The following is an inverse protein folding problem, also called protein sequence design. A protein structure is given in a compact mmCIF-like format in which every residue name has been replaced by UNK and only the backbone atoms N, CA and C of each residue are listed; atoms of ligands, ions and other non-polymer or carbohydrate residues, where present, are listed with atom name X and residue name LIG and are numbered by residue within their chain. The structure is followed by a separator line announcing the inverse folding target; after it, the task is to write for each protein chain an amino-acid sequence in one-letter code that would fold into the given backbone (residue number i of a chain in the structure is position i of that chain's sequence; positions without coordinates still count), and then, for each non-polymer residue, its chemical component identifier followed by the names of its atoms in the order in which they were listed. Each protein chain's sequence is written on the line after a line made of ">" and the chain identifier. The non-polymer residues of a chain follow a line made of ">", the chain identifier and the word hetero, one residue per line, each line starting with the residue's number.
data_IF_529637509819
#
_entry.id   IF_529637509819
#
_cell.length_a   1.000
_cell.length_b   1.000
_cell.length_c   1.000
_cell.angle_alpha   90.00
_cell.angle_beta   90.00
_cell.angle_gamma   90.00
#
_symmetry.space_group_name_H-M   'P 1'
#
loop_
_entity.id
_entity.type
_entity.pdbx_description
1 polymer ?
#
# COMPACT_ATOMS: atom_id res chain seq x y z
N UNK A 1 -54.84 -33.39 6.69
CA UNK A 1 -56.36 -34.06 6.61
C UNK A 1 -56.35 -35.48 6.01
N UNK A 2 -57.22 -36.50 6.81
CA UNK A 2 -56.98 -37.50 6.36
C UNK A 2 -57.73 -38.20 5.30
N UNK A 3 -56.64 -39.14 4.45
CA UNK A 3 -57.22 -39.75 3.29
C UNK A 3 -57.54 -40.79 3.35
N UNK A 4 -59.24 -40.49 3.93
CA UNK A 4 -59.86 -41.91 4.20
C UNK A 4 -60.10 -42.55 3.20
N UNK A 5 -59.41 -44.07 3.05
CA UNK A 5 -58.75 -45.14 1.72
C UNK A 5 -60.04 -45.42 1.13
N UNK A 6 -59.75 -45.74 -0.06
CA UNK A 6 -61.44 -46.71 -0.66
C UNK A 6 -61.46 -47.42 -0.28
N UNK A 7 -62.62 -47.68 0.44
CA UNK A 7 -63.00 -49.18 0.69
C UNK A 7 -64.43 -49.13 -0.23
N UNK A 8 -64.00 -49.35 -1.51
CA UNK A 8 -64.94 -50.32 -2.57
C UNK A 8 -65.00 -51.45 -1.29
N UNK A 9 -65.84 -51.45 -0.22
CA UNK A 9 -66.36 -53.15 0.48
C UNK A 9 -65.73 -54.01 -0.36
N UNK A 10 -65.09 -55.22 -0.16
CA UNK A 10 -65.43 -56.45 -0.74
C UNK A 10 -66.38 -56.81 -0.40
N UNK A 11 -67.08 -56.20 0.17
CA UNK A 11 -68.88 -56.82 0.50
C UNK A 11 -69.67 -56.01 0.07
N UNK A 12 -69.58 -54.93 -0.60
CA UNK A 12 -70.28 -54.22 -1.90
C UNK A 12 -70.45 -54.97 -3.20
N UNK A 13 -69.19 -55.72 -3.65
CA UNK A 13 -68.90 -56.33 -4.84
C UNK A 13 -69.38 -57.89 -4.32
N UNK A 14 -69.41 -58.69 -3.18
CA UNK A 14 -69.21 -59.74 -3.30
C UNK A 14 -71.17 -59.97 -2.89
N UNK A 15 -71.54 -58.70 -2.56
CA UNK A 15 -73.42 -58.34 -2.49
C UNK A 15 -73.67 -58.66 -4.19
N UNK A 16 -73.29 -57.39 -4.69
CA UNK A 16 -73.68 -57.56 -6.42
C UNK A 16 -73.11 -59.12 -6.76
N UNK A 17 -72.65 -59.78 -6.36
CA UNK A 17 -72.42 -61.36 -6.93
C UNK A 17 -73.53 -62.43 -6.50
N UNK A 18 -73.76 -62.21 -5.33
CA UNK A 18 -74.78 -62.82 -4.44
C UNK A 18 -76.12 -62.47 -5.61
N UNK A 19 -76.46 -61.22 -5.63
CA UNK A 19 -77.55 -60.73 -5.88
C UNK A 19 -77.68 -61.26 -7.23
N UNK A 20 -76.78 -61.00 -8.22
CA UNK A 20 -76.77 -61.93 -9.85
C UNK A 20 -76.88 -63.14 -9.62
N UNK A 21 -76.20 -64.01 -8.63
CA UNK A 21 -76.23 -65.76 -8.50
C UNK A 21 -77.97 -65.54 -7.91
N UNK A 22 -78.19 -65.11 -7.24
CA UNK A 22 -80.05 -65.29 -7.03
C UNK A 22 -81.07 -64.82 -7.98
N UNK A 23 -80.61 -64.02 -8.66
CA UNK A 23 -81.63 -63.80 -10.10
C UNK A 23 -81.16 -64.58 -10.79
N UNK A 24 -80.23 -65.08 -11.07
CA UNK A 24 -79.65 -66.69 -12.08
C UNK A 24 -80.94 -67.71 -11.59
N UNK A 25 -80.90 -67.78 -10.28
CA UNK A 25 -81.87 -68.76 -9.86
C UNK A 25 -82.83 -68.55 -10.21
N UNK A 26 -83.54 -67.45 -9.96
CA UNK A 26 -84.68 -67.37 -9.77
C UNK A 26 -85.04 -67.56 -10.91
N UNK A 27 -84.74 -67.29 -12.30
CA UNK A 27 -84.57 -67.10 -13.89
C UNK A 27 -84.89 -68.33 -14.08
N UNK A 28 -84.07 -69.29 -13.47
CA UNK A 28 -83.59 -70.68 -13.49
C UNK A 28 -85.33 -71.46 -13.07
N UNK A 29 -85.53 -71.32 -12.29
CA UNK A 29 -86.59 -71.65 -11.47
C UNK A 29 -87.70 -71.12 -12.34
N UNK A 30 -88.15 -70.14 -12.84
CA UNK A 30 -89.17 -69.86 -13.89
C UNK A 30 -88.87 -70.25 -15.20
N UNK A 31 -87.81 -70.50 -15.40
CA UNK A 31 -87.74 -70.91 -16.71
C UNK A 31 -88.13 -72.59 -16.81
N UNK A 32 -87.76 -73.16 -15.73
CA UNK A 32 -88.37 -75.01 -15.32
C UNK A 32 -89.59 -74.99 -15.35
N UNK A 33 -90.21 -74.10 -14.56
CA UNK A 33 -91.91 -74.02 -14.55
C UNK A 33 -92.51 -73.70 -15.78
N UNK A 34 -91.89 -73.08 -16.54
CA UNK A 34 -92.80 -72.55 -18.06
C UNK A 34 -93.04 -73.80 -19.14
N UNK A 35 -91.26 -74.36 -18.67
CA UNK A 35 -91.44 -75.39 -19.28
C UNK A 35 -91.78 -76.76 -19.14
N UNK A 36 -92.25 -77.09 -18.13
CA UNK A 36 -93.07 -78.27 -17.45
C UNK A 36 -94.27 -78.01 -16.36
N UNK A 37 -95.42 -78.15 -17.23
CA UNK A 37 -96.61 -77.94 -16.48
C UNK A 37 -97.10 -79.25 -15.86
N UNK A 38 -97.17 -79.60 -14.76
CA UNK A 38 -97.33 -81.21 -14.19
C UNK A 38 -98.70 -81.29 -14.63
N UNK A 39 -98.79 -82.51 -15.21
CA UNK A 39 -99.93 -82.83 -15.54
C UNK A 39 -101.07 -83.57 -14.10
N UNK A 40 -101.97 -82.45 -13.66
CA UNK A 40 -102.95 -82.76 -12.49
C UNK A 40 -102.93 -81.83 -11.59
N UNK A 41 -102.75 -80.70 -11.64
CA UNK A 41 -102.34 -79.62 -10.73
C UNK A 41 -103.90 -78.92 -11.45
N UNK A 42 -104.23 -78.31 -10.00
CA UNK A 42 -105.72 -77.10 -10.16
C UNK A 42 -104.92 -75.95 -10.65
N UNK A 43 -105.86 -75.80 -11.67
CA UNK A 43 -105.08 -74.16 -12.49
C UNK A 43 -104.89 -72.76 -11.65
N UNK A 44 -105.43 -72.96 -9.81
CA UNK A 44 -105.10 -72.01 -9.50
C UNK A 44 -104.34 -71.87 -8.54
N UNK A 45 -103.55 -73.32 -8.40
CA UNK A 45 -102.20 -73.78 -7.98
C UNK A 45 -101.25 -73.44 -8.48
N UNK A 46 -101.46 -73.59 -10.08
CA UNK A 46 -100.75 -73.24 -11.04
C UNK A 46 -100.13 -71.99 -11.26
N UNK A 47 -101.68 -70.71 -11.50
CA UNK A 47 -101.37 -69.80 -11.14
C UNK A 47 -100.91 -69.02 -10.18
N UNK A 48 -101.22 -69.29 -8.71
CA UNK A 48 -100.69 -68.72 -7.63
C UNK A 48 -99.03 -68.89 -7.51
N UNK A 49 -98.62 -70.36 -8.22
CA UNK A 49 -96.88 -70.28 -8.09
C UNK A 49 -96.31 -69.59 -8.96
N UNK A 50 -96.43 -69.56 -10.07
CA UNK A 50 -96.34 -68.55 -11.84
C UNK A 50 -96.15 -66.57 -10.80
N UNK A 51 -97.48 -66.39 -10.13
CA UNK A 51 -97.03 -65.44 -9.79
C UNK A 51 -95.91 -65.14 -8.17
N UNK A 52 -95.93 -66.08 -7.38
CA UNK A 52 -94.69 -66.27 -6.77
C UNK A 52 -93.37 -66.18 -7.04
N UNK A 53 -93.32 -67.48 -8.33
CA UNK A 53 -92.49 -66.72 -8.59
C UNK A 53 -91.26 -65.81 -9.93
N UNK A 54 -92.71 -64.82 -9.99
CA UNK A 54 -92.26 -63.54 -10.92
C UNK A 54 -91.98 -62.83 -9.84
N UNK A 55 -93.20 -62.55 -8.78
CA UNK A 55 -92.60 -61.66 -8.00
C UNK A 55 -91.22 -62.26 -6.88
N UNK A 56 -90.79 -63.39 -7.14
CA UNK A 56 -88.96 -63.72 -6.27
C UNK A 56 -88.30 -63.14 -7.46
N UNK A 57 -88.49 -63.48 -8.64
CA UNK A 57 -87.94 -62.58 -9.71
C UNK A 57 -87.96 -61.01 -9.77
N UNK A 58 -88.90 -60.36 -9.93
CA UNK A 58 -88.69 -59.34 -9.65
C UNK A 58 -88.04 -58.67 -8.30
N UNK A 59 -88.25 -59.07 -7.39
CA UNK A 59 -87.21 -58.70 -5.92
C UNK A 59 -85.83 -58.87 -6.32
N UNK A 60 -85.54 -60.37 -7.21
CA UNK A 60 -84.09 -60.45 -7.03
C UNK A 60 -83.82 -58.66 -8.47
N UNK A 61 -84.20 -58.82 -9.04
CA UNK A 61 -83.80 -57.47 -9.86
C UNK A 61 -83.88 -56.13 -9.34
N UNK A 62 -84.73 -56.01 -8.36
CA UNK A 62 -85.17 -54.73 -7.71
C UNK A 62 -83.46 -54.59 -6.59
N UNK A 63 -83.41 -55.71 -6.36
CA UNK A 63 -82.06 -56.33 -5.35
C UNK A 63 -81.22 -55.06 -6.07
N UNK A 64 -81.05 -56.06 -7.42
CA UNK A 64 -79.43 -56.15 -8.32
C UNK A 64 -79.71 -54.35 -8.92
N UNK A 65 -80.61 -53.99 -9.21
CA UNK A 65 -80.62 -52.13 -9.31
C UNK A 65 -80.04 -51.63 -8.45
N UNK A 66 -80.55 -51.72 -7.26
CA UNK A 66 -80.05 -50.89 -5.76
C UNK A 66 -78.73 -51.28 -5.87
N UNK A 67 -77.95 -52.43 -5.58
CA UNK A 67 -76.65 -52.50 -5.80
C UNK A 67 -75.77 -51.89 -6.96
N UNK A 68 -75.84 -52.26 -8.26
CA UNK A 68 -75.75 -51.58 -9.10
C UNK A 68 -75.49 -49.78 -8.87
N UNK A 69 -76.43 -49.43 -8.72
CA UNK A 69 -76.73 -47.78 -8.39
C UNK A 69 -75.62 -47.59 -7.38
N UNK A 70 -75.93 -47.91 -5.91
CA UNK A 70 -74.88 -47.70 -5.22
C UNK A 70 -73.54 -47.90 -5.72
N UNK A 71 -72.90 -48.66 -6.83
CA UNK A 71 -71.74 -49.18 -7.14
C UNK A 71 -71.26 -47.72 -7.98
N UNK A 72 -72.60 -47.15 -8.82
CA UNK A 72 -72.72 -46.19 -9.23
C UNK A 72 -71.98 -44.75 -8.65
N UNK A 73 -72.77 -44.54 -7.76
CA UNK A 73 -72.19 -43.36 -6.55
C UNK A 73 -71.14 -43.73 -6.06
N UNK A 74 -70.28 -44.96 -5.73
CA UNK A 74 -69.48 -45.04 -5.21
C UNK A 74 -67.77 -44.39 -6.24
N UNK A 75 -67.92 -44.77 -7.64
CA UNK A 75 -67.50 -44.25 -9.32
C UNK A 75 -67.45 -42.59 -8.51
N UNK A 76 -68.52 -42.42 -8.70
CA UNK A 76 -68.29 -40.62 -8.72
C UNK A 76 -67.82 -40.45 -7.44
N UNK A 77 -67.62 -41.07 -6.76
CA UNK A 77 -67.36 -40.45 -5.52
C UNK A 77 -65.68 -40.51 -5.21
N UNK A 78 -65.00 -41.74 -6.15
CA UNK A 78 -64.01 -42.05 -7.05
C UNK A 78 -63.20 -40.97 -7.76
N UNK A 79 -64.33 -41.02 -8.33
CA UNK A 79 -63.79 -39.70 -9.88
C UNK A 79 -63.92 -38.93 -9.40
N UNK A 80 -64.32 -37.85 -8.50
CA UNK A 80 -64.28 -36.70 -7.64
C UNK A 80 -63.00 -36.45 -6.88
N UNK A 81 -62.96 -37.57 -6.09
CA UNK A 81 -61.54 -37.41 -5.24
C UNK A 81 -60.71 -37.77 -6.04
N UNK A 82 -60.29 -38.36 -6.98
CA UNK A 82 -59.17 -38.66 -8.25
C UNK A 82 -59.17 -36.97 -8.74
N UNK A 83 -60.39 -35.87 -9.35
CA UNK A 83 -60.46 -35.14 -9.43
C UNK A 83 -59.62 -34.02 -8.47
N UNK A 84 -59.84 -33.97 -7.16
CA UNK A 84 -59.11 -33.60 -6.24
C UNK A 84 -57.78 -33.71 -5.74
N UNK A 85 -57.62 -34.71 -5.95
CA UNK A 85 -55.79 -35.07 -5.75
C UNK A 85 -55.21 -34.56 -6.51
N UNK A 86 -55.70 -34.54 -8.35
CA UNK A 86 -55.19 -34.22 -9.48
C UNK A 86 -54.77 -32.93 -9.69
N UNK A 87 -55.81 -31.64 -8.96
CA UNK A 87 -55.91 -30.48 -8.40
C UNK A 87 -55.48 -29.81 -7.43
N UNK A 88 -55.06 -30.74 -6.25
CA UNK A 88 -53.90 -30.64 -4.91
C UNK A 88 -52.09 -30.82 -5.54
N UNK A 89 -52.01 -32.09 -6.64
CA UNK A 89 -51.07 -31.80 -6.89
C UNK A 89 -50.41 -31.30 -8.09
N UNK A 90 -51.37 -30.78 -8.90
CA UNK A 90 -50.95 -29.17 -10.01
C UNK A 90 -50.97 -28.20 -8.94
N UNK A 91 -51.61 -27.99 -7.61
CA UNK A 91 -51.21 -26.56 -7.31
C UNK A 91 -49.76 -27.09 -6.19
N UNK A 92 -49.47 -28.10 -5.90
CA UNK A 92 -47.77 -28.48 -5.32
C UNK A 92 -46.72 -27.96 -6.12
N UNK A 93 -47.37 -28.61 -7.23
CA UNK A 93 -46.42 -28.94 -8.70
C UNK A 93 -46.12 -26.86 -8.98
N UNK A 94 -47.24 -25.76 -8.92
CA UNK A 94 -46.83 -24.75 -9.33
C UNK A 94 -46.14 -24.22 -8.35
N UNK A 95 -46.65 -24.60 -7.24
CA UNK A 95 -46.14 -23.85 -5.87
C UNK A 95 -44.19 -24.03 -5.84
N UNK A 96 -44.17 -25.43 -6.07
CA UNK A 96 -42.34 -26.27 -6.55
C UNK A 96 -42.02 -25.62 -7.21
N UNK A 97 -42.72 -25.14 -8.84
CA UNK A 97 -41.97 -24.56 -9.60
C UNK A 97 -41.95 -22.79 -9.28
N UNK A 98 -42.69 -21.86 -8.55
CA UNK A 98 -42.45 -20.82 -7.81
C UNK A 98 -41.02 -20.62 -7.02
N UNK A 99 -41.67 -21.78 -6.56
CA UNK A 99 -39.74 -21.75 -5.61
C UNK A 99 -38.88 -22.40 -5.75
N UNK A 100 -38.83 -22.93 -6.98
CA UNK A 100 -37.80 -23.06 -7.20
C UNK A 100 -36.97 -21.85 -8.25
N UNK A 101 -37.85 -21.22 -9.06
CA UNK A 101 -37.73 -20.25 -9.94
C UNK A 101 -37.10 -18.94 -9.17
N UNK A 102 -37.95 -18.49 -7.58
CA UNK A 102 -37.40 -17.84 -6.61
C UNK A 102 -35.81 -18.18 -6.11
N UNK A 103 -35.49 -19.68 -5.78
CA UNK A 103 -34.40 -19.84 -4.98
C UNK A 103 -33.05 -19.70 -6.34
N UNK A 104 -33.62 -20.04 -7.52
CA UNK A 104 -32.52 -19.52 -8.90
C UNK A 104 -32.52 -17.85 -8.81
N UNK A 105 -33.25 -17.37 -9.00
CA UNK A 105 -33.19 -15.94 -8.76
C UNK A 105 -32.31 -15.37 -7.50
N UNK A 106 -32.43 -15.83 -6.75
CA UNK A 106 -31.65 -16.09 -5.61
C UNK A 106 -30.13 -16.12 -5.53
N UNK A 107 -30.21 -16.99 -5.72
CA UNK A 107 -28.85 -17.69 -6.14
C UNK A 107 -28.14 -16.67 -7.04
N UNK A 108 -29.26 -16.68 -7.93
CA UNK A 108 -28.28 -15.61 -9.20
C UNK A 108 -27.70 -14.11 -8.85
N UNK A 109 -28.10 -13.77 -7.39
CA UNK A 109 -28.16 -12.11 -6.96
C UNK A 109 -26.94 -12.57 -6.34
N UNK A 110 -26.92 -13.42 -5.30
CA UNK A 110 -25.86 -13.84 -4.41
C UNK A 110 -24.76 -14.39 -5.14
N UNK A 111 -24.51 -14.88 -6.45
CA UNK A 111 -23.62 -15.10 -7.07
C UNK A 111 -22.60 -13.88 -7.77
N UNK A 112 -23.84 -12.77 -8.10
CA UNK A 112 -23.19 -11.63 -8.47
C UNK A 112 -22.66 -10.99 -7.76
N UNK A 113 -23.35 -10.38 -6.07
CA UNK A 113 -22.73 -9.76 -4.93
C UNK A 113 -21.46 -10.68 -4.89
N UNK A 114 -21.18 -11.99 -4.44
CA UNK A 114 -20.46 -12.56 -4.22
C UNK A 114 -19.54 -12.28 -5.46
N UNK A 115 -19.23 -12.35 -6.60
CA UNK A 115 -18.24 -12.23 -7.85
C UNK A 115 -18.08 -10.87 -7.48
N UNK A 116 -18.64 -9.43 -7.43
CA UNK A 116 -18.67 -7.83 -6.62
C UNK A 116 -17.76 -8.08 -5.79
N UNK A 117 -17.90 -9.08 -4.33
CA UNK A 117 -17.20 -8.93 -3.21
C UNK A 117 -15.51 -9.22 -3.75
N UNK A 118 -15.71 -10.59 -4.55
CA UNK A 118 -14.53 -11.23 -4.71
C UNK A 118 -12.78 -10.19 -5.68
N UNK A 119 -14.11 -9.38 -6.76
CA UNK A 119 -13.57 -8.45 -7.54
C UNK A 119 -13.08 -6.86 -6.55
N UNK A 120 -13.64 -6.75 -5.33
CA UNK A 120 -13.63 -5.22 -4.66
C UNK A 120 -12.33 -6.15 -3.56
N UNK A 121 -11.77 -7.50 -3.39
CA UNK A 121 -11.42 -7.60 -2.81
C UNK A 121 -9.43 -8.04 -3.43
N UNK A 122 -10.21 -8.62 -4.33
CA UNK A 122 -8.71 -8.64 -5.68
C UNK A 122 -8.22 -6.48 -5.77
N UNK A 123 -9.40 -5.48 -5.95
CA UNK A 123 -8.64 -4.54 -5.93
C UNK A 123 -8.01 -4.17 -4.65
N UNK A 124 -8.30 -3.96 -3.71
CA UNK A 124 -7.37 -3.94 -2.16
C UNK A 124 -6.27 -4.69 -2.13
N UNK A 125 -6.23 -6.10 -2.53
CA UNK A 125 -5.35 -7.02 -2.72
C UNK A 125 -3.66 -6.22 -3.77
N UNK A 126 -4.24 -5.65 -5.34
CA UNK A 126 -3.12 -4.60 -5.52
C UNK A 126 -2.87 -3.14 -5.08
N UNK A 127 -4.27 -2.29 -3.88
CA UNK A 127 -3.47 -1.09 -3.72
C UNK A 127 -2.57 -1.64 -2.18
N UNK A 128 -2.95 -2.41 -1.70
CA UNK A 128 -1.82 -2.75 -0.64
C UNK A 128 -0.92 -3.77 -1.20
N UNK A 129 -0.50 -4.11 -1.96
CA UNK A 129 0.62 -4.45 -2.83
C UNK A 129 1.55 -3.41 -3.25
N UNK A 130 0.10 -2.52 -3.94
CA UNK A 130 1.16 -1.12 -4.37
C UNK A 130 1.95 -0.33 -2.98
N UNK A 131 1.06 -0.19 -1.87
CA UNK A 131 1.60 0.06 -0.48
C UNK A 131 2.73 -0.44 -0.23
N UNK A 132 2.93 -1.77 -0.09
CA UNK A 132 3.79 -2.08 -0.12
C UNK A 132 4.65 -2.02 -0.33
N UNK A 133 4.81 -2.14 -2.02
CA UNK A 133 6.33 -1.91 -2.56
C UNK A 133 6.62 -0.20 -2.22
N UNK A 134 5.54 0.55 -2.21
CA UNK A 134 5.79 2.32 -1.84
C UNK A 134 6.95 2.35 -0.61
N UNK A 135 6.38 1.55 0.34
CA UNK A 135 7.21 1.03 2.19
C UNK A 135 8.70 0.64 1.74
N UNK A 136 8.53 -0.04 1.17
CA UNK A 136 10.00 -0.96 0.73
C UNK A 136 10.85 -0.45 0.21
N UNK A 137 10.41 0.97 -0.77
CA UNK A 137 11.48 1.99 -1.59
C UNK A 137 11.64 2.86 -0.91
N UNK A 138 10.67 3.55 0.51
CA UNK A 138 10.93 4.40 1.03
C UNK A 138 11.84 3.98 2.30
N UNK A 139 11.72 2.26 2.75
CA UNK A 139 13.14 2.21 3.61
C UNK A 139 13.94 1.76 2.97
N UNK A 140 14.29 1.48 1.74
CA UNK A 140 15.63 1.74 1.22
C UNK A 140 16.51 3.04 1.03
N UNK A 141 15.36 3.84 0.99
CA UNK A 141 15.53 5.70 0.67
C UNK A 141 16.27 6.09 2.41
N UNK A 142 15.23 5.73 3.44
CA UNK A 142 15.98 6.17 4.66
C UNK A 142 17.38 4.97 4.60
N UNK A 143 17.10 4.06 4.85
CA UNK A 143 18.15 3.00 4.81
C UNK A 143 19.47 3.56 4.02
N UNK A 144 19.70 4.17 3.27
CA UNK A 144 20.52 4.80 2.38
C UNK A 144 20.74 6.53 2.31
N UNK A 145 19.94 6.96 3.47
CA UNK A 145 20.09 8.14 3.79
C UNK A 145 21.20 8.16 5.27
N UNK A 146 20.44 7.03 6.40
CA UNK A 146 21.35 7.09 7.05
C UNK A 146 22.75 6.87 6.80
N UNK A 147 23.05 5.72 5.94
CA UNK A 147 24.33 5.66 5.56
C UNK A 147 25.67 6.71 4.93
N UNK A 148 24.40 7.80 4.15
CA UNK A 148 25.65 8.66 3.75
C UNK A 148 25.27 9.63 5.23
N UNK A 149 24.51 10.00 6.46
CA UNK A 149 24.42 10.76 7.68
C UNK A 149 25.62 9.94 8.02
N UNK A 150 25.60 8.59 8.67
CA UNK A 150 27.10 7.87 9.22
C UNK A 150 27.93 8.27 8.46
N UNK A 151 28.42 8.45 7.34
CA UNK A 151 29.91 8.22 6.54
C UNK A 151 30.21 10.23 6.64
N UNK A 152 28.90 11.05 6.37
CA UNK A 152 29.65 12.60 7.08
C UNK A 152 29.82 12.39 8.31
N UNK A 153 29.19 12.13 9.03
CA UNK A 153 29.39 12.43 10.63
C UNK A 153 30.98 11.57 10.80
N UNK A 154 31.53 10.51 10.52
CA UNK A 154 32.40 9.63 10.70
C UNK A 154 33.31 10.75 9.86
N UNK A 155 33.24 11.82 8.79
CA UNK A 155 34.51 11.93 8.53
C UNK A 155 34.20 13.39 9.20
N UNK A 156 33.63 14.41 9.51
CA UNK A 156 33.23 15.53 10.66
C UNK A 156 34.04 15.47 11.61
N UNK A 157 33.78 13.87 12.14
CA UNK A 157 34.84 13.40 13.42
C UNK A 157 36.35 13.07 13.25
N UNK A 158 36.27 12.53 12.20
CA UNK A 158 37.75 12.77 12.17
C UNK A 158 38.82 14.36 11.50
N UNK A 159 37.81 15.44 10.82
CA UNK A 159 38.14 16.39 10.57
C UNK A 159 38.24 17.27 11.66
N UNK A 160 37.47 16.97 12.40
CA UNK A 160 37.64 17.92 14.00
C UNK A 160 38.42 17.53 15.23
N UNK A 161 38.95 15.82 15.05
CA UNK A 161 40.01 15.33 15.66
C UNK A 161 41.38 16.09 15.02
N UNK A 162 41.35 16.02 13.66
CA UNK A 162 42.72 16.82 13.57
C UNK A 162 43.06 17.99 13.86
N UNK A 163 41.64 18.64 13.16
CA UNK A 163 41.87 20.24 13.60
C UNK A 163 42.45 20.40 15.11
N UNK A 164 41.50 19.39 16.08
CA UNK A 164 42.03 19.64 17.53
C UNK A 164 43.70 19.38 17.91
N UNK A 165 44.27 18.29 17.16
CA UNK A 165 45.74 17.71 17.21
C UNK A 165 46.49 19.03 16.83
N UNK A 166 45.98 19.71 15.77
CA UNK A 166 46.92 20.81 14.85
C UNK A 166 46.40 22.15 15.94
N UNK A 167 45.71 22.07 16.53
CA UNK A 167 45.51 23.35 17.57
C UNK A 167 45.96 22.96 18.86
N UNK A 168 46.23 21.88 19.20
CA UNK A 168 47.16 21.43 20.22
C UNK A 168 48.97 21.69 19.82
N UNK A 169 49.05 21.14 19.08
CA UNK A 169 50.64 21.17 18.46
C UNK A 169 51.19 22.55 18.21
N UNK A 170 49.94 24.05 17.79
CA UNK A 170 50.47 25.08 17.88
C UNK A 170 50.22 25.92 19.63
N UNK A 171 49.77 25.37 19.76
CA UNK A 171 49.49 25.91 21.73
C UNK A 171 51.31 25.57 22.22
N UNK A 172 51.30 24.43 21.73
CA UNK A 172 52.84 23.86 22.48
C UNK A 172 53.85 25.12 21.64
N UNK A 173 53.76 25.18 20.30
CA UNK A 173 55.10 25.94 19.73
C UNK A 173 54.85 27.57 20.05
N UNK A 174 53.45 27.78 20.26
CA UNK A 174 53.31 29.63 20.93
C UNK A 174 53.53 29.36 22.41
N UNK A 175 53.99 28.14 23.10
CA UNK A 175 54.01 28.12 24.58
C UNK A 175 55.85 28.19 24.48
N UNK A 176 56.28 27.51 23.46
CA UNK A 176 57.95 27.61 23.80
C UNK A 176 58.37 28.74 23.14
N UNK A 177 57.67 29.26 21.94
CA UNK A 177 57.75 30.41 22.05
C UNK A 177 57.78 31.83 22.87
N UNK A 178 57.13 31.50 23.63
CA UNK A 178 56.63 32.60 24.78
C UNK A 178 57.60 32.87 25.54
N UNK A 179 57.86 30.80 26.17
CA UNK A 179 59.10 30.89 27.07
C UNK A 179 60.05 31.53 26.09
N UNK A 180 60.46 31.44 25.20
CA UNK A 180 62.16 31.74 24.45
C UNK A 180 61.76 33.35 24.54
N UNK A 181 60.66 33.99 24.75
CA UNK A 181 60.69 35.50 23.88
C UNK A 181 60.95 36.35 25.74
N UNK A 182 60.08 35.20 26.99
CA UNK A 182 60.34 35.67 27.78
C UNK A 182 62.15 35.72 28.86
N UNK A 183 62.71 34.33 28.52
CA UNK A 183 64.22 34.89 28.64
C UNK A 183 64.69 35.21 27.74
N UNK A 184 64.55 35.97 26.86
CA UNK A 184 65.38 37.13 25.97
C UNK A 184 65.14 37.77 26.40
N UNK A 185 63.79 38.53 26.78
CA UNK A 185 63.55 39.68 27.47
C UNK A 185 64.18 39.87 28.91
N UNK A 186 64.25 39.03 29.46
CA UNK A 186 65.57 38.83 31.02
C UNK A 186 66.57 39.15 30.79
N UNK A 187 67.33 38.32 30.10
CA UNK A 187 68.71 38.56 29.72
C UNK A 187 68.71 39.67 28.45
N UNK A 188 67.96 40.37 27.93
CA UNK A 188 67.92 42.00 27.63
C UNK A 188 68.11 42.74 29.03
N UNK A 189 66.97 42.73 29.87
CA UNK A 189 66.96 42.96 30.78
C UNK A 189 68.59 43.49 31.72
N UNK A 190 68.76 42.01 32.05
CA UNK A 190 69.91 41.96 32.58
C UNK A 190 70.99 42.74 31.85
N UNK A 191 71.24 42.77 30.29
CA UNK A 191 72.18 42.87 29.80
C UNK A 191 72.17 44.87 30.00
N UNK A 192 71.21 45.54 29.45
CA UNK A 192 71.00 46.91 29.88
C UNK A 192 71.64 47.03 31.31
N UNK A 193 70.66 46.28 32.26
CA UNK A 193 71.49 46.56 33.83
C UNK A 193 72.87 46.96 33.81
N UNK A 194 73.62 45.67 33.03
CA UNK A 194 75.10 45.27 33.37
C UNK A 194 75.68 46.59 32.02
N UNK A 195 75.20 47.35 31.05
CA UNK A 195 75.49 48.66 30.78
C UNK A 195 75.46 49.97 31.52
N UNK A 196 74.57 49.69 32.30
CA UNK A 196 74.49 50.48 32.89
C UNK A 196 75.75 50.84 34.26
N UNK A 197 75.72 49.57 34.82
CA UNK A 197 77.14 49.43 35.43
C UNK A 197 78.37 49.99 35.09
N UNK A 198 78.67 49.73 33.52
CA UNK A 198 79.84 49.86 33.20
C UNK A 198 79.54 51.51 32.86
N UNK A 199 78.55 52.03 32.38
CA UNK A 199 78.77 53.08 32.17
C UNK A 199 78.79 54.58 33.26
N UNK A 200 78.07 53.61 34.43
CA UNK A 200 78.51 54.50 35.65
C UNK A 200 80.80 54.28 35.90
N UNK A 201 80.32 53.42 36.10
CA UNK A 201 82.56 53.26 35.77
C UNK A 201 83.03 54.05 35.30
N UNK A 202 82.71 53.91 34.15
CA UNK A 202 83.32 54.98 32.99
C UNK A 202 83.27 56.24 33.68
N UNK A 203 81.84 56.95 33.57
CA UNK A 203 81.41 58.08 34.21
C UNK A 203 82.56 58.43 35.42
N UNK A 204 82.53 57.27 36.44
CA UNK A 204 83.75 57.49 37.59
C UNK A 204 85.08 57.84 37.14
N UNK A 205 85.33 57.02 36.35
CA UNK A 205 86.74 57.05 35.77
C UNK A 205 87.40 58.17 34.86
N UNK A 206 85.81 58.83 34.33
CA UNK A 206 86.10 60.30 33.69
C UNK A 206 86.12 61.44 34.23
N UNK A 207 85.39 61.50 35.47
CA UNK A 207 85.44 62.26 36.27
C UNK A 207 86.65 62.00 37.12
N UNK A 208 87.21 61.20 37.42
CA UNK A 208 88.75 60.79 38.38
C UNK A 208 90.23 61.55 37.32
N UNK A 209 89.69 61.40 36.20
CA UNK A 209 90.66 61.94 34.48
C UNK A 209 90.47 63.29 34.74
N UNK A 210 89.07 63.85 34.61
CA UNK A 210 88.95 65.33 34.64
C UNK A 210 89.56 66.16 35.65
N UNK A 211 89.65 65.19 36.89
CA UNK A 211 90.16 65.99 38.08
C UNK A 211 91.50 66.09 38.19
N UNK A 212 91.95 64.88 37.88
CA UNK A 212 93.66 64.81 37.60
C UNK A 212 93.91 65.97 36.05
N UNK A 213 93.37 66.10 35.32
CA UNK A 213 93.76 67.13 34.05
C UNK A 213 93.30 68.47 35.10
N UNK A 214 92.51 68.64 35.68
CA UNK A 214 92.29 69.78 36.36
C UNK A 214 93.28 70.04 37.29
N UNK A 215 93.51 69.00 38.17
CA UNK A 215 95.08 69.45 38.91
C UNK A 215 96.20 69.60 38.86
N UNK A 216 96.81 68.59 36.92
CA UNK A 216 97.69 68.97 35.85
C UNK A 216 97.52 70.62 35.45
N UNK A 217 96.50 71.24 35.25
CA UNK A 217 96.17 71.98 34.81
C UNK A 217 96.23 73.68 35.40
N UNK A 218 95.98 73.31 37.16
CA UNK A 218 96.00 73.95 37.89
C UNK A 218 97.47 73.90 38.52
N UNK A 219 98.49 73.08 38.25
CA UNK A 219 99.78 72.76 38.75
C UNK A 219 101.02 73.69 37.50
N UNK A 220 100.70 73.30 36.24
CA UNK A 220 100.84 74.61 35.16
C UNK A 220 100.37 75.91 35.45
N UNK A 221 99.17 76.09 36.07
CA UNK A 221 98.96 77.73 36.03
C UNK A 221 99.75 78.14 37.03
N UNK A 222 100.79 77.48 37.77
CA UNK A 222 101.25 78.07 38.94
C UNK A 222 102.91 78.05 38.39
N UNK A 223 103.23 77.69 36.76
CA UNK A 223 104.59 77.73 36.16
C UNK A 223 104.53 78.78 35.48
N UNK A 224 103.20 79.45 34.98
CA UNK A 224 103.71 80.27 33.41
C UNK A 224 103.12 81.82 33.89
N UNK A 225 103.72 82.54 34.71
CA UNK A 225 103.94 83.98 34.49
C UNK A 225 105.11 84.24 33.23
N UNK A 226 104.95 84.40 32.14
CA UNK A 226 105.61 84.84 31.09
C UNK A 226 104.58 84.68 29.60
N UNK A 227 104.25 85.96 29.38
CA UNK A 227 103.32 86.29 28.28
C UNK A 227 104.03 86.58 27.10
N UNK A 228 104.10 85.38 26.27
CA UNK A 228 105.09 85.70 24.69
C UNK A 228 104.18 86.39 23.66
N UNK A 229 105.02 87.73 22.72
CA UNK A 229 104.06 88.50 22.13
C UNK A 229 103.62 87.81 21.27
N UNK A 230 102.66 88.39 19.52
CA UNK A 230 101.75 87.05 18.98
C UNK A 230 102.62 87.31 17.65
N UNK A 231 102.30 85.79 17.02
CA UNK A 231 103.07 85.49 16.00
C UNK A 231 101.79 86.41 14.88
N UNK A 232 102.46 86.38 13.44
CA UNK A 232 101.86 86.74 11.91
C UNK A 232 100.85 85.50 11.59
N UNK A 233 99.61 85.42 11.22
CA UNK A 233 98.73 84.95 10.59
C UNK A 233 98.94 84.05 9.61
N UNK A 234 98.82 83.05 10.08
CA UNK A 234 99.05 81.87 9.33
C UNK A 234 97.89 81.24 8.27
N UNK A 235 98.09 80.81 6.83
CA UNK A 235 97.07 80.50 5.92
C UNK A 235 95.81 80.13 6.25
N UNK A 236 94.52 80.32 5.88
CA UNK A 236 93.43 79.79 5.55
C UNK A 236 93.54 78.03 5.15
N UNK A 237 93.02 77.17 6.40
CA UNK A 237 92.77 75.94 5.94
C UNK A 237 91.97 75.23 5.18
N UNK A 238 92.58 74.61 4.07
CA UNK A 238 91.79 73.98 2.95
C UNK A 238 90.42 73.62 3.82
N UNK A 239 89.36 73.47 2.52
CA UNK A 239 88.09 73.68 2.91
C UNK A 239 87.77 71.80 3.31
N UNK A 240 87.27 71.51 4.48
CA UNK A 240 86.77 70.00 4.78
C UNK A 240 86.24 68.96 3.54
N UNK A 241 86.54 68.08 2.86
CA UNK A 241 85.81 67.54 2.24
C UNK A 241 84.24 66.92 2.42
N UNK A 242 83.52 67.18 1.76
CA UNK A 242 81.85 66.85 2.14
C UNK A 242 81.76 65.65 2.55
N UNK A 243 81.27 64.93 3.20
CA UNK A 243 81.10 63.32 3.92
C UNK A 243 80.32 62.91 2.77
N UNK A 244 80.93 61.74 2.28
CA UNK A 244 80.37 60.89 1.27
C UNK A 244 78.53 60.61 1.64
N UNK A 245 77.63 61.13 0.64
CA UNK A 245 76.40 60.85 1.15
C UNK A 245 76.31 59.82 1.68
N UNK A 246 75.21 59.24 2.97
CA UNK A 246 74.90 58.00 3.39
C UNK A 246 74.31 57.07 2.26
N UNK A 247 74.71 55.84 2.19
CA UNK A 247 74.12 54.72 0.92
C UNK A 247 72.20 55.23 1.26
N UNK A 248 71.96 55.31 0.09
CA UNK A 248 70.16 55.02 0.42
C UNK A 248 69.71 53.62 1.09
N UNK A 249 68.70 53.72 2.11
CA UNK A 249 68.41 52.52 2.11
C UNK A 249 67.45 51.54 1.69
N UNK A 250 67.98 50.46 1.37
CA UNK A 250 67.33 49.52 0.38
C UNK A 250 65.49 49.98 0.76
N UNK A 251 65.26 50.16 -0.82
CA UNK A 251 64.11 49.90 -0.96
C UNK A 251 63.22 48.66 -0.63
N UNK A 252 61.82 49.11 0.54
CA UNK A 252 61.52 48.08 1.14
C UNK A 252 60.96 46.94 0.00
N UNK A 253 61.09 45.96 0.38
CA UNK A 253 60.75 44.30 -0.74
C UNK A 253 59.04 44.54 -0.85
N UNK A 254 58.85 44.72 -2.26
CA UNK A 254 57.21 44.85 -3.32
C UNK A 254 56.37 43.72 -2.95
N UNK A 255 55.33 43.98 -2.07
CA UNK A 255 54.74 43.15 -0.91
C UNK A 255 54.22 42.19 -2.37
N UNK A 256 54.17 41.07 -2.13
CA UNK A 256 53.66 39.91 -2.97
C UNK A 256 52.26 40.04 -3.06
N UNK A 257 52.38 40.19 -4.53
CA UNK A 257 50.73 40.12 -5.18
C UNK A 257 49.70 39.55 -4.83
N UNK A 258 48.42 39.75 -4.53
CA UNK A 258 47.62 38.71 -3.84
C UNK A 258 47.56 37.52 -4.73
N UNK A 259 47.11 36.65 -4.15
CA UNK A 259 46.71 35.12 -4.90
C UNK A 259 45.55 35.41 -6.11
N UNK A 260 45.51 35.03 -6.77
CA UNK A 260 44.28 35.76 -8.05
C UNK A 260 43.20 34.42 -7.81
N UNK A 261 42.49 34.36 -7.44
CA UNK A 261 41.39 34.31 -6.89
C UNK A 261 41.03 33.26 -7.67
N UNK A 262 40.64 31.97 -7.08
CA UNK A 262 39.78 30.74 -7.65
C UNK A 262 39.00 31.24 -9.11
N UNK A 263 39.00 30.51 -10.55
CA UNK A 263 38.31 30.53 -11.45
C UNK A 263 36.60 30.50 -10.85
N UNK A 264 35.61 31.25 -11.46
CA UNK A 264 34.16 30.78 -10.99
C UNK A 264 34.00 29.80 -11.10
N UNK A 265 32.89 28.87 -10.45
CA UNK A 265 32.34 27.46 -10.83
C UNK A 265 31.96 27.39 -12.30
N UNK A 266 32.22 26.23 -13.20
CA UNK A 266 31.58 26.33 -14.61
C UNK A 266 30.54 26.31 -14.48
N UNK A 267 30.09 27.02 -15.25
CA UNK A 267 28.19 27.30 -15.57
C UNK A 267 27.84 25.83 -16.09
N UNK A 268 26.49 25.22 -15.10
CA UNK A 268 25.74 24.50 -14.95
C UNK A 268 25.44 24.05 -16.74
N UNK A 269 25.64 22.57 -17.22
CA UNK A 269 25.33 22.44 -18.75
C UNK A 269 23.55 22.44 -18.43
N UNK A 270 23.38 22.98 -19.97
CA UNK A 270 21.87 23.21 -20.06
C UNK A 270 21.22 21.86 -20.14
N UNK A 271 19.82 21.72 -19.79
CA UNK A 271 19.47 20.28 -20.02
C UNK A 271 18.87 19.94 -21.14
N UNK A 272 19.34 18.54 -21.32
CA UNK A 272 19.18 17.67 -22.53
C UNK A 272 17.47 17.59 -23.04
N UNK A 273 17.48 18.68 -24.21
CA UNK A 273 15.74 18.79 -24.90
C UNK A 273 15.19 17.07 -25.07
N UNK A 274 14.26 17.91 -24.27
CA UNK A 274 12.80 16.22 -24.05
C UNK A 274 12.97 15.76 -25.14
N UNK A 275 12.68 14.30 -24.97
CA UNK A 275 12.78 13.20 -26.32
C UNK A 275 11.12 13.54 -26.51
N UNK A 276 11.21 13.39 -28.32
CA UNK A 276 10.07 13.54 -29.04
C UNK A 276 9.15 12.98 -28.90
N UNK A 277 7.70 13.03 -28.96
CA UNK A 277 6.65 11.80 -28.52
C UNK A 277 6.77 10.65 -29.62
N UNK A 278 6.02 9.63 -29.01
CA UNK A 278 6.03 8.17 -29.85
C UNK A 278 5.37 8.58 -30.78
N UNK A 279 5.72 7.91 -32.72
CA UNK A 279 5.09 8.18 -33.15
C UNK A 279 3.73 7.17 -33.22
N UNK A 280 2.65 7.34 -33.86
CA UNK A 280 1.31 7.29 -33.68
C UNK A 280 1.61 5.53 -34.23
N UNK A 281 0.27 4.36 -33.39
CA UNK A 281 0.55 2.89 -33.46
C UNK A 281 -0.43 2.70 -34.98
N UNK A 282 0.93 1.65 -35.64
CA UNK A 282 0.33 1.66 -36.88
C UNK A 282 -1.47 0.92 -36.66
N UNK A 283 -1.84 0.83 -38.00
CA UNK A 283 -3.26 0.02 -38.37
C UNK A 283 -3.22 -0.95 -38.34
N UNK A 284 -4.56 -1.39 -37.48
CA UNK A 284 -5.29 -2.73 -37.07
C UNK A 284 -5.26 -3.31 -38.54
N UNK A 285 -5.35 -4.57 -39.01
CA UNK A 285 -5.13 -5.24 -39.99
C UNK A 285 -6.83 -5.47 -39.88
N UNK A 286 -7.16 -5.70 -41.11
CA UNK A 286 -8.77 -6.13 -41.94
C UNK A 286 -9.12 -7.00 -41.01
N UNK A 287 -10.56 -7.50 -40.40
CA UNK A 287 -11.25 -8.44 -40.17
C UNK A 287 -11.64 -9.62 -41.67
N UNK A 288 -11.11 -10.86 -41.84
CA UNK A 288 -11.72 -11.55 -42.85
C UNK A 288 -13.01 -11.65 -42.36
N UNK A 289 -14.13 -11.63 -43.21
CA UNK A 289 -15.38 -11.69 -43.86
C UNK A 289 -15.43 -12.62 -43.98
N UNK A 290 -16.15 -13.81 -43.84
CA UNK A 290 -16.46 -14.83 -44.62
C UNK A 290 -17.48 -15.83 -43.53
N UNK A 291 -18.69 -15.79 -44.70
CA UNK A 291 -20.22 -17.10 -44.43
C UNK A 291 -20.91 -17.28 -43.45
N UNK A 292 -21.99 -16.40 -43.44
CA UNK A 292 -23.25 -16.69 -42.72
C UNK A 292 -24.63 -16.37 -43.67
N UNK A 293 -24.78 -16.74 -44.33
CA UNK A 293 -25.96 -16.73 -45.30
C UNK A 293 -26.84 -17.32 -44.91
N UNK A 294 -28.18 -17.11 -44.23
CA UNK A 294 -29.54 -18.17 -43.76
C UNK A 294 -30.80 -17.39 -43.44
N UNK A 295 -31.92 -16.85 -44.22
CA UNK A 295 -33.34 -17.08 -44.24
C UNK A 295 -33.66 -16.19 -43.15
N UNK A 296 -35.17 -15.52 -43.00
CA UNK A 296 -36.27 -15.95 -43.90
C UNK A 296 -37.22 -14.10 -43.66
N UNK A 297 -37.69 -13.85 -44.73
CA UNK A 297 -39.07 -12.88 -44.50
C UNK A 297 -40.29 -13.07 -44.39
N UNK A 298 -40.84 -12.28 -43.72
CA UNK A 298 -42.15 -12.17 -42.98
C UNK A 298 -42.37 -11.22 -41.60
N UNK A 299 -42.97 -10.57 -41.08
CA UNK A 299 -44.62 -9.97 -42.19
C UNK A 299 -44.77 -8.85 -40.83
N UNK A 300 -45.52 -8.12 -41.40
CA UNK A 300 -46.80 -7.19 -40.42
C UNK A 300 -46.23 -6.74 -39.25
N UNK A 301 -47.11 -5.59 -38.40
CA UNK A 301 -48.05 -4.14 -38.68
C UNK A 301 -48.09 -3.43 -37.59
N UNK A 302 -47.82 -2.67 -37.72
CA UNK A 302 -48.77 -2.02 -36.68
C UNK A 302 -48.43 -0.37 -35.80
#
# INVERSE_FOLDING_TARGET
>A
IPVSRPQTSPEDLKALLGNVHRLNETLRDLQLQLLHPLPGEDLLEHIWRLQDLLQNHSDSLLLLSASLRRLEGLLRSLQGRAGQTDASVARLRDSLGQQSEAAQLELSRLAVDSNGSRLLLEHHGHLLGHLGGRLEVLGEQVAALAGAVDSVNRSLSYDVRLQNSRLRDLQGLLGKAGEEARRARTAQVALEGQLRLELALLGNVTEELRLKDWEHSAALRNVSVIRGPPGPKGDRGTEGMEGEPGLPGLPGLRGLPGERGPPGPRGLKGDQGELGPRGPAGARGLKGTDAGSGRDPGADAG
#
